data_IF_415464173392
#
_entry.id   IF_415464173392
#
_cell.length_a   1.000
_cell.length_b   1.000
_cell.length_c   1.000
_cell.angle_alpha   90.00
_cell.angle_beta   90.00
_cell.angle_gamma   90.00
#
_symmetry.space_group_name_H-M   'P 1'
#
loop_
_entity.id
_entity.type
_entity.pdbx_description
1 polymer ?
#
# COMPACT_ATOMS: atom_id res chain seq x y z
N UNK A 1 -8.66 -11.08 18.51
CA UNK A 1 -8.02 -11.38 17.42
C UNK A 1 -9.26 -10.74 16.26
N UNK A 2 -8.61 -9.67 15.22
CA UNK A 2 -9.37 -8.92 14.92
C UNK A 2 -10.09 -9.70 13.66
N UNK A 3 -11.67 -9.29 13.13
CA UNK A 3 -12.30 -10.08 12.26
C UNK A 3 -12.05 -9.27 11.29
N UNK A 4 -11.71 -9.65 9.92
CA UNK A 4 -11.63 -9.12 8.44
C UNK A 4 -12.58 -8.72 8.17
N UNK A 5 -12.29 -7.76 7.46
CA UNK A 5 -13.24 -7.06 6.44
C UNK A 5 -12.76 -6.78 4.92
N UNK A 6 -13.66 -7.52 3.94
CA UNK A 6 -13.63 -7.45 2.77
C UNK A 6 -13.80 -5.92 2.36
N UNK A 7 -12.45 -5.80 1.62
CA UNK A 7 -12.57 -3.90 0.89
C UNK A 7 -12.11 -4.13 -0.51
N UNK A 8 -12.42 -2.97 -1.46
CA UNK A 8 -12.05 -3.03 -2.66
C UNK A 8 -11.17 -1.77 -2.89
N UNK A 9 -10.54 -1.59 -3.36
CA UNK A 9 -9.26 -0.61 -3.95
C UNK A 9 -8.64 -0.42 -5.10
N UNK A 10 -8.50 0.60 -5.57
CA UNK A 10 -7.62 0.44 -7.04
C UNK A 10 -6.31 0.81 -6.79
N UNK A 11 -5.55 0.06 -7.18
CA UNK A 11 -3.78 0.39 -7.52
C UNK A 11 -3.64 0.60 -8.57
N UNK A 12 -3.00 1.55 -8.83
CA UNK A 12 -1.78 2.50 -10.30
C UNK A 12 -1.80 0.61 -10.52
N UNK A 13 -1.76 0.52 -11.94
CA UNK A 13 -1.06 -0.57 -12.41
C UNK A 13 0.21 -1.18 -12.59
N UNK A 14 0.81 0.14 -13.07
CA UNK A 14 2.25 0.14 -13.03
C UNK A 14 2.71 0.03 -11.22
N UNK A 15 2.55 0.60 -10.31
CA UNK A 15 2.63 -0.18 -8.66
C UNK A 15 2.41 -1.58 -8.81
N UNK A 16 1.31 -1.82 -9.34
CA UNK A 16 0.87 -3.73 -8.59
C UNK A 16 1.70 -4.22 -9.58
N UNK A 17 2.17 -4.28 -10.83
CA UNK A 17 3.17 -5.25 -11.74
C UNK A 17 4.63 -5.23 -11.23
N UNK A 18 4.62 -3.30 -10.58
CA UNK A 18 6.17 -3.67 -10.11
C UNK A 18 6.12 -4.22 -8.62
N UNK A 19 4.93 -4.58 -7.89
CA UNK A 19 4.68 -5.14 -6.70
C UNK A 19 5.01 -6.63 -6.84
N UNK A 20 4.38 -6.80 -8.13
CA UNK A 20 4.24 -8.48 -8.04
C UNK A 20 5.64 -9.13 -8.71
N UNK A 21 6.86 -8.32 -9.20
CA UNK A 21 8.09 -8.33 -9.57
C UNK A 21 9.13 -8.67 -8.20
N UNK A 22 9.02 -6.98 -7.44
CA UNK A 22 9.68 -7.18 -6.73
C UNK A 22 9.15 -8.22 -5.53
N UNK A 23 8.03 -9.04 -5.43
CA UNK A 23 7.77 -10.07 -4.07
C UNK A 23 8.01 -11.18 -4.72
N UNK A 24 8.41 -11.55 -6.14
CA UNK A 24 8.05 -12.96 -6.61
C UNK A 24 8.51 -13.93 -5.58
N UNK A 25 9.70 -13.72 -5.48
CA UNK A 25 10.38 -14.46 -4.07
C UNK A 25 10.67 -14.15 -2.92
N UNK A 26 9.65 -13.85 -2.15
CA UNK A 26 9.32 -13.50 -1.04
C UNK A 26 7.87 -14.08 -0.97
N UNK A 27 7.19 -13.39 0.97
CA UNK A 27 6.30 -13.90 1.21
C UNK A 27 5.68 -12.99 1.15
N UNK A 28 5.99 -11.56 1.11
CA UNK A 28 4.93 -10.80 1.05
C UNK A 28 4.07 -10.84 0.03
N UNK A 29 2.54 -10.34 0.72
CA UNK A 29 1.56 -10.12 -0.45
C UNK A 29 0.64 -8.80 0.09
N UNK A 30 -0.06 -8.42 -1.40
CA UNK A 30 -0.84 -7.25 -1.49
C UNK A 30 -1.90 -7.32 0.04
N UNK A 31 -1.99 -8.17 0.49
CA UNK A 31 -3.10 -7.85 1.65
C UNK A 31 -2.29 -7.97 3.05
N UNK A 32 -0.73 -8.73 3.25
CA UNK A 32 -0.04 -8.30 4.05
C UNK A 32 0.07 -6.72 3.93
N UNK A 33 0.98 -6.44 3.33
CA UNK A 33 1.41 -5.21 3.00
C UNK A 33 0.32 -3.64 3.43
N UNK A 34 -0.65 -4.61 2.92
CA UNK A 34 -1.92 -3.54 2.99
C UNK A 34 -2.18 -3.37 4.51
N UNK A 35 -2.19 -4.66 5.08
CA UNK A 35 -2.92 -4.29 6.85
C UNK A 35 -1.71 -3.61 7.42
N UNK A 36 -0.45 -3.93 6.88
CA UNK A 36 0.85 -3.78 7.82
C UNK A 36 1.00 -1.87 7.92
N UNK A 37 0.57 -1.65 6.34
CA UNK A 37 0.88 -0.02 5.92
C UNK A 37 -0.45 0.81 6.65
N UNK A 38 -1.59 -0.03 7.21
CA UNK A 38 -2.75 0.74 7.45
C UNK A 38 -2.18 0.81 9.02
N UNK A 39 -1.36 -0.12 9.47
CA UNK A 39 -0.87 -0.26 11.24
C UNK A 39 -0.31 0.90 11.43
N UNK A 40 0.98 1.01 10.48
CA UNK A 40 1.70 1.83 10.26
C UNK A 40 1.28 3.10 10.17
N UNK A 41 0.49 3.39 9.23
CA UNK A 41 -0.16 4.93 9.41
C UNK A 41 -0.77 5.45 10.41
N UNK A 42 -1.27 4.54 11.39
CA UNK A 42 -2.43 5.37 12.41
C UNK A 42 -1.05 4.73 13.87
N UNK A 43 -0.14 4.12 13.92
CA UNK A 43 0.58 4.39 14.71
C UNK A 43 2.44 4.73 14.52
N UNK A 44 2.68 5.24 13.40
CA UNK A 44 3.88 5.39 13.12
C UNK A 44 3.81 6.99 12.67
N UNK A 45 4.33 8.15 13.38
CA UNK A 45 4.26 9.28 12.79
C UNK A 45 4.88 9.95 11.58
N UNK A 46 5.77 9.41 11.70
CA UNK A 46 6.65 8.97 10.51
C UNK A 46 6.38 8.55 9.53
N UNK A 47 5.57 7.64 9.11
CA UNK A 47 5.33 6.82 8.49
C UNK A 47 4.40 7.63 7.68
N UNK A 48 3.15 7.74 9.12
CA UNK A 48 2.19 8.62 8.37
C UNK A 48 2.52 9.82 7.59
N UNK A 49 3.52 10.41 8.22
CA UNK A 49 3.96 11.74 7.63
C UNK A 49 4.23 11.57 6.08
N UNK A 50 4.87 10.42 5.72
CA UNK A 50 5.58 10.19 4.49
C UNK A 50 4.75 9.66 3.77
N UNK A 51 3.39 9.22 3.84
CA UNK A 51 2.17 8.57 3.23
C UNK A 51 1.07 10.28 2.81
N UNK A 52 1.44 10.47 3.67
CA UNK A 52 0.68 12.07 3.57
C UNK A 52 1.67 12.94 2.31
N UNK A 53 2.57 12.91 2.31
CA UNK A 53 3.32 13.85 1.67
C UNK A 53 3.84 13.24 0.41
N UNK A 54 3.52 12.06 0.33
CA UNK A 54 3.52 11.72 -1.17
C UNK A 54 2.63 11.47 -2.11
N UNK A 55 2.59 12.53 -2.38
CA UNK A 55 1.33 13.01 -3.94
C UNK A 55 2.00 13.03 -5.29
N UNK A 56 3.42 12.58 -5.33
CA UNK A 56 3.95 12.90 -6.71
C UNK A 56 3.91 11.65 -7.04
N UNK A 57 3.21 11.38 -7.63
CA UNK A 57 2.99 9.89 -8.72
C UNK A 57 3.14 10.07 -9.87
N UNK A 58 4.26 10.21 -10.65
CA UNK A 58 4.05 10.59 -12.05
C UNK A 58 3.60 9.86 -13.02
N UNK A 59 2.85 8.93 -12.62
CA UNK A 59 1.91 8.20 -13.52
C UNK A 59 0.25 8.76 -13.16
N UNK A 60 -0.40 8.74 -14.13
CA UNK A 60 -2.11 9.06 -13.92
C UNK A 60 -2.51 8.66 -12.64
N UNK A 61 -3.16 8.97 -12.43
CA UNK A 61 -3.94 8.67 -11.08
C UNK A 61 -3.77 9.16 -9.64
N UNK A 62 -2.08 9.89 -9.77
CA UNK A 62 -1.63 10.33 -8.72
C UNK A 62 -2.80 10.92 -7.42
N UNK A 63 -4.06 11.65 -7.98
CA UNK A 63 -4.84 12.42 -7.22
C UNK A 63 -5.90 10.48 -6.29
N UNK A 64 -5.45 9.31 -6.23
CA UNK A 64 -6.14 8.46 -6.16
C UNK A 64 -6.16 8.22 -4.52
#
# INVERSE_FOLDING_TARGET
MDKTKLTSVKILKSLYDSFKVATVNTKMTLQKITNRSVYLYMNDKEYRDKIETTDDLTISGSNL
#
